data_IF_928169423405
#
_entry.id   IF_928169423405
#
_cell.length_a   1.000
_cell.length_b   1.000
_cell.length_c   1.000
_cell.angle_alpha   90.00
_cell.angle_beta   90.00
_cell.angle_gamma   90.00
#
_symmetry.space_group_name_H-M   'P 1'
#
loop_
_entity.id
_entity.type
_entity.pdbx_description
1 polymer ?
#
# COMPACT_ATOMS: atom_id res chain seq x y z
N UNK A 1 -28.44 -15.22 0.90
CA UNK A 1 -27.72 -14.59 2.44
C UNK A 1 -26.53 -14.72 2.06
N UNK A 2 -25.47 -13.43 2.01
CA UNK A 2 -23.99 -13.53 1.60
C UNK A 2 -23.32 -13.31 2.75
N UNK A 3 -22.82 -13.88 4.02
CA UNK A 3 -22.40 -13.13 5.05
C UNK A 3 -21.43 -12.53 4.23
N UNK A 4 -20.98 -11.27 4.68
CA UNK A 4 -20.23 -10.91 4.31
C UNK A 4 -19.16 -10.82 5.14
N UNK A 5 -18.58 -11.60 4.93
CA UNK A 5 -16.66 -12.04 5.34
C UNK A 5 -16.35 -10.64 5.83
N UNK A 6 -16.77 -10.43 7.17
CA UNK A 6 -16.22 -9.39 7.75
C UNK A 6 -14.53 -9.12 8.40
N UNK A 7 -13.56 -8.62 7.57
CA UNK A 7 -12.68 -8.69 7.18
C UNK A 7 -11.59 -8.50 9.33
N UNK A 8 -11.44 -9.70 9.41
CA UNK A 8 -10.63 -9.80 11.04
C UNK A 8 -10.04 -8.95 11.37
N UNK A 9 -9.07 -8.01 10.52
CA UNK A 9 -7.85 -6.40 10.77
C UNK A 9 -8.86 -5.50 10.84
N UNK A 10 -8.10 -5.18 12.08
CA UNK A 10 -8.93 -3.69 12.39
C UNK A 10 -7.96 -2.51 11.71
N UNK A 11 -6.92 -3.03 11.64
CA UNK A 11 -5.93 -2.09 11.02
C UNK A 11 -4.91 -2.39 9.74
N UNK A 12 -4.51 -2.08 8.78
CA UNK A 12 -3.21 -2.56 8.43
C UNK A 12 -2.43 -1.26 7.49
N UNK A 13 -1.15 -1.28 6.91
CA UNK A 13 -0.29 -0.50 6.27
C UNK A 13 -0.49 -0.96 5.40
N UNK A 14 -0.41 0.70 4.24
CA UNK A 14 -0.28 0.61 2.91
C UNK A 14 0.55 1.71 2.26
N UNK A 15 0.93 1.84 1.27
CA UNK A 15 1.55 2.61 0.43
C UNK A 15 0.48 4.22 0.66
N UNK A 16 1.14 5.50 0.66
CA UNK A 16 0.62 6.44 0.33
C UNK A 16 -0.44 6.63 -0.67
N UNK A 17 -1.37 7.11 -1.06
CA UNK A 17 -2.08 7.41 -2.03
C UNK A 17 -1.42 8.70 -2.93
N UNK A 18 -1.10 8.11 -3.86
CA UNK A 18 -0.45 9.29 -4.95
C UNK A 18 0.13 8.15 -5.95
N UNK A 19 1.72 8.89 -6.46
CA UNK A 19 2.33 7.93 -7.55
C UNK A 19 2.88 6.62 -7.54
N UNK A 20 3.33 5.81 -8.06
CA UNK A 20 4.29 4.80 -7.91
C UNK A 20 5.65 5.44 -7.52
N UNK A 21 6.04 4.40 -6.47
CA UNK A 21 7.23 4.56 -5.48
C UNK A 21 8.66 3.95 -6.81
N UNK A 22 9.32 4.58 -6.88
CA UNK A 22 10.49 3.58 -7.44
C UNK A 22 11.82 3.81 -6.92
N UNK A 23 12.32 2.99 -6.70
CA UNK A 23 13.92 2.33 -5.73
C UNK A 23 14.54 1.95 -7.13
N UNK A 24 15.66 2.13 -6.76
CA UNK A 24 17.03 1.51 -8.43
C UNK A 24 18.11 0.69 -6.76
N UNK A 25 18.60 -0.48 -7.56
CA UNK A 25 19.53 -0.94 -6.51
C UNK A 25 20.33 -1.81 -7.35
N UNK A 26 21.86 -1.05 -7.49
CA UNK A 26 22.88 -1.83 -8.22
C UNK A 26 23.67 -3.01 -7.24
N UNK A 27 23.84 -4.32 -8.24
CA UNK A 27 24.06 -5.18 -7.25
C UNK A 27 25.36 -5.99 -8.16
N UNK A 28 26.46 -6.25 -7.99
CA UNK A 28 27.43 -6.66 -9.38
C UNK A 28 26.80 -6.37 -10.62
N UNK A 29 26.98 -4.83 -10.89
CA UNK A 29 26.89 -4.42 -12.32
C UNK A 29 25.15 -4.88 -12.98
N UNK A 30 24.55 -5.58 -11.90
CA UNK A 30 23.25 -5.66 -12.34
C UNK A 30 22.26 -4.98 -11.49
N UNK A 31 21.28 -4.03 -12.63
CA UNK A 31 20.71 -3.03 -12.09
C UNK A 31 19.00 -3.54 -11.67
N UNK A 32 18.60 -3.33 -10.69
CA UNK A 32 17.66 -3.39 -10.32
C UNK A 32 16.73 -2.33 -10.45
N UNK A 33 15.14 -2.83 -10.52
CA UNK A 33 14.80 -1.06 -10.58
C UNK A 33 12.86 -1.86 -9.87
N UNK A 34 12.92 -1.60 -8.74
CA UNK A 34 11.81 -1.89 -7.75
C UNK A 34 10.42 -0.16 -8.08
N UNK A 35 9.40 -0.79 -8.17
CA UNK A 35 8.56 -0.03 -8.64
C UNK A 35 7.48 -0.53 -7.49
N UNK A 36 7.26 -0.06 -6.73
CA UNK A 36 5.71 0.20 -5.43
C UNK A 36 4.49 0.37 -6.23
N UNK A 37 3.36 0.22 -6.19
CA UNK A 37 2.47 0.54 -6.26
C UNK A 37 1.25 0.11 -5.42
N UNK A 38 0.73 0.93 -4.50
CA UNK A 38 -0.90 0.75 -4.03
C UNK A 38 -1.61 -0.09 -4.86
N UNK A 39 -1.97 -1.50 -4.72
CA UNK A 39 -3.27 -2.10 -5.68
C UNK A 39 -4.01 -2.65 -4.73
N UNK A 40 -5.26 -1.91 -5.06
CA UNK A 40 -6.99 -2.79 -4.29
C UNK A 40 -7.09 -4.48 -4.77
N UNK A 41 -6.86 -4.50 -6.12
CA UNK A 41 -7.61 -5.98 -6.66
C UNK A 41 -6.76 -6.38 -7.01
N UNK A 42 -6.31 -7.43 -8.28
CA UNK A 42 -5.44 -8.29 -9.02
C UNK A 42 -5.56 -7.57 -10.06
N UNK A 43 -6.64 -7.26 -10.86
CA UNK A 43 -6.56 -6.32 -11.57
C UNK A 43 -5.86 -5.04 -11.90
N UNK A 44 -5.50 -4.32 -11.09
CA UNK A 44 -4.35 -3.00 -10.51
C UNK A 44 -3.27 -3.56 -10.47
N UNK A 45 -3.16 -4.93 -9.70
CA UNK A 45 -1.85 -5.54 -10.01
C UNK A 45 -1.22 -5.61 -11.10
N UNK A 46 -1.56 -6.53 -11.79
CA UNK A 46 -1.83 -7.06 -12.74
C UNK A 46 -1.41 -6.18 -14.29
N UNK A 47 -2.48 -5.03 -13.88
CA UNK A 47 -2.26 -3.53 -15.04
C UNK A 47 -0.75 -2.94 -15.02
N UNK A 48 -0.72 -3.01 -13.91
CA UNK A 48 1.13 -1.80 -13.69
C UNK A 48 1.99 -3.26 -13.98
N UNK A 49 2.02 -4.63 -14.19
CA UNK A 49 2.76 -5.19 -14.37
C UNK A 49 2.88 -5.12 -16.13
N UNK A 50 1.88 -5.28 -16.63
CA UNK A 50 1.58 -4.52 -18.00
C UNK A 50 2.21 -3.18 -18.59
N UNK A 51 1.90 -2.41 -17.60
CA UNK A 51 2.58 -0.80 -18.08
C UNK A 51 4.20 -0.70 -17.65
N UNK A 52 4.52 -1.74 -16.68
CA UNK A 52 5.94 -1.62 -16.76
C UNK A 52 7.10 -2.55 -17.83
N UNK A 53 5.85 -3.21 -18.54
CA UNK A 53 6.63 -4.36 -19.71
C UNK A 53 6.72 -3.30 -20.69
N UNK A 54 5.65 -2.11 -20.85
CA UNK A 54 5.63 -1.03 -22.15
C UNK A 54 7.00 -0.21 -22.06
N UNK A 55 6.82 0.55 -20.68
CA UNK A 55 8.11 1.41 -20.51
C UNK A 55 9.16 0.41 -20.47
N UNK A 56 9.64 -0.29 -19.93
CA UNK A 56 10.89 -1.39 -20.04
C UNK A 56 10.85 -2.38 -20.82
N UNK A 57 10.92 -2.20 -21.53
CA UNK A 57 10.51 -3.18 -22.95
C UNK A 57 11.67 -4.21 -23.38
N UNK A 58 12.93 -3.26 -22.99
CA UNK A 58 14.34 -3.68 -22.95
C UNK A 58 15.23 -4.48 -22.23
N UNK A 59 14.09 -4.76 -20.69
CA UNK A 59 14.16 -5.58 -19.35
C UNK A 59 13.98 -7.04 -19.86
N UNK A 60 14.66 -8.01 -19.86
CA UNK A 60 14.20 -9.35 -19.77
C UNK A 60 13.65 -10.07 -18.95
N UNK A 61 13.31 -9.50 -17.51
CA UNK A 61 12.56 -9.78 -16.80
C UNK A 61 11.75 -8.94 -16.01
N UNK A 62 10.75 -8.75 -15.56
CA UNK A 62 9.59 -8.33 -14.71
C UNK A 62 9.34 -9.18 -13.68
N UNK A 63 9.89 -9.40 -12.79
CA UNK A 63 9.00 -10.27 -11.57
C UNK A 63 8.09 -9.85 -10.61
N UNK A 64 7.15 -10.36 -10.67
CA UNK A 64 6.43 -9.21 -9.58
C UNK A 64 5.89 -10.15 -8.19
N UNK A 65 5.77 -9.80 -7.09
CA UNK A 65 4.93 -9.86 -5.81
C UNK A 65 3.87 -8.64 -5.55
N UNK A 66 2.62 -9.19 -4.98
CA UNK A 66 1.78 -8.51 -4.20
C UNK A 66 0.95 -9.48 -2.98
N UNK A 67 0.44 -8.40 -2.11
CA UNK A 67 -0.29 -8.58 -1.01
C UNK A 67 -1.65 -7.90 -1.11
N UNK A 68 -2.80 -8.48 -1.21
CA UNK A 68 -3.78 -7.60 -1.36
C UNK A 68 -4.86 -7.92 0.07
N UNK A 69 -5.60 -6.88 -0.03
CA UNK A 69 -6.87 -7.26 0.82
C UNK A 69 -6.30 -7.15 2.48
N UNK A 70 -7.23 -6.67 3.83
CA UNK A 70 -6.97 -6.25 5.13
C UNK A 70 -5.84 -7.01 5.64
N UNK A 71 -7.09 -8.72 5.26
CA UNK A 71 -6.37 -9.67 5.60
C UNK A 71 -5.12 -10.63 5.19
N UNK A 72 -4.78 -9.95 4.33
CA UNK A 72 -3.65 -10.40 3.64
C UNK A 72 -3.78 -11.57 3.03
N UNK A 73 -5.55 -12.09 2.67
CA UNK A 73 -5.45 -13.16 1.97
C UNK A 73 -5.15 -13.55 0.64
N UNK A 74 -4.96 -12.46 -0.25
CA UNK A 74 -4.74 -12.61 -2.20
C UNK A 74 -3.21 -12.53 -1.77
N UNK A 75 -2.49 -13.37 -1.94
CA UNK A 75 -1.08 -13.36 -2.35
C UNK A 75 -0.22 -14.09 -3.19
N UNK A 76 0.38 -13.57 -4.20
CA UNK A 76 0.84 -13.90 -5.13
C UNK A 76 2.03 -13.85 -5.75
N UNK A 77 3.13 -13.98 -6.04
CA UNK A 77 4.44 -14.02 -7.07
C UNK A 77 4.16 -14.68 -8.42
N UNK A 78 4.88 -13.95 -9.07
CA UNK A 78 6.01 -14.13 -10.65
C UNK A 78 7.09 -13.88 -11.31
N UNK A 79 8.19 -15.41 -11.30
CA UNK A 79 9.30 -15.16 -11.14
C UNK A 79 9.81 -14.38 -13.09
N UNK A 80 8.36 -14.71 -13.85
CA UNK A 80 9.36 -14.05 -15.16
C UNK A 80 10.22 -14.03 -16.31
N UNK A 81 10.83 -16.14 -16.02
CA UNK A 81 11.27 -16.43 -16.98
C UNK A 81 13.29 -16.03 -16.04
N UNK A 82 13.25 -15.77 -14.67
CA UNK A 82 14.43 -16.13 -13.48
C UNK A 82 14.41 -17.82 -13.62
N UNK A 83 15.05 -18.58 -12.82
CA UNK A 83 15.20 -19.75 -12.19
C UNK A 83 13.99 -19.68 -11.33
N UNK A 84 13.35 -20.75 -11.64
CA UNK A 84 12.06 -20.84 -10.21
C UNK A 84 12.56 -20.65 -8.73
N UNK A 85 11.48 -19.39 -8.40
CA UNK A 85 11.71 -19.57 -6.52
C UNK A 85 13.04 -18.21 -6.39
N UNK A 86 13.69 -17.70 -7.61
CA UNK A 86 14.92 -17.14 -7.17
C UNK A 86 14.51 -15.80 -7.12
N UNK A 87 13.39 -15.53 -7.36
CA UNK A 87 12.70 -13.86 -7.61
C UNK A 87 11.67 -13.62 -6.91
N UNK A 88 10.30 -14.16 -7.73
CA UNK A 88 8.77 -13.77 -6.91
C UNK A 88 8.89 -14.08 -5.47
N UNK A 89 9.25 -15.35 -5.03
CA UNK A 89 9.04 -16.15 -3.61
C UNK A 89 9.37 -15.24 -2.81
N UNK A 90 11.19 -14.76 -2.85
CA UNK A 90 11.89 -13.68 -2.21
C UNK A 90 11.57 -12.21 -2.03
N UNK A 91 10.52 -11.89 -3.07
CA UNK A 91 10.03 -10.34 -3.16
C UNK A 91 8.58 -10.81 -2.27
N UNK A 92 7.94 -11.54 -2.48
CA UNK A 92 6.56 -11.99 -1.59
C UNK A 92 7.38 -11.92 0.05
N UNK A 93 8.12 -12.50 0.29
CA UNK A 93 8.33 -12.90 1.59
C UNK A 93 8.81 -11.77 2.15
N UNK A 94 9.88 -10.62 1.48
CA UNK A 94 9.87 -9.46 1.63
C UNK A 94 8.73 -8.37 2.33
N UNK A 95 8.00 -8.31 0.83
CA UNK A 95 6.97 -7.81 1.82
C UNK A 95 5.92 -8.48 2.98
N UNK A 96 5.70 -9.42 3.21
CA UNK A 96 5.44 -10.28 4.12
C UNK A 96 5.65 -9.53 5.36
N UNK A 97 7.05 -9.97 5.61
CA UNK A 97 8.02 -10.00 6.70
C UNK A 97 8.43 -8.41 6.90
N UNK A 98 7.89 -7.74 6.25
CA UNK A 98 8.75 -6.71 6.63
C UNK A 98 7.26 -5.53 7.64
N UNK A 99 8.59 -5.43 8.25
CA UNK A 99 7.67 -4.45 9.87
C UNK A 99 7.47 -3.13 9.28
N UNK A 100 6.23 -2.68 9.96
CA UNK A 100 5.47 -1.16 9.42
C UNK A 100 5.89 -0.15 10.98
N UNK A 101 5.57 -1.37 11.74
CA UNK A 101 5.87 -0.73 13.48
C UNK A 101 6.53 -1.84 14.04
N UNK A 102 7.22 -2.08 14.84
CA UNK A 102 8.69 -2.56 16.12
C UNK A 102 7.33 -3.89 16.06
N UNK A 103 7.78 -4.90 15.90
CA UNK A 103 7.27 -6.35 16.10
C UNK A 103 5.79 -6.40 15.01
N UNK A 104 5.19 -5.46 14.31
CA UNK A 104 4.47 -5.67 13.51
C UNK A 104 4.21 -5.52 11.74
N UNK A 105 4.03 -6.92 11.46
CA UNK A 105 4.08 -6.74 9.71
C UNK A 105 1.98 -7.00 9.43
N UNK A 106 2.25 -5.72 9.18
CA UNK A 106 0.74 -5.99 8.85
C UNK A 106 0.61 -5.03 7.11
N UNK A 107 1.52 -5.04 6.32
CA UNK A 107 1.94 -4.77 5.15
C UNK A 107 0.88 -4.91 4.32
N UNK A 108 -0.21 -4.63 3.62
CA UNK A 108 -1.27 -5.08 2.23
C UNK A 108 -1.62 -4.02 1.56
N UNK A 109 -2.49 -4.35 0.91
CA UNK A 109 -2.62 -3.38 -0.57
C UNK A 109 -1.50 -2.87 -1.71
N UNK A 110 -0.22 -3.88 -1.67
CA UNK A 110 0.45 -3.12 -2.19
C UNK A 110 1.22 -4.63 -3.54
N UNK A 111 1.63 -3.90 -5.13
CA UNK A 111 2.13 -4.71 -5.58
C UNK A 111 3.39 -3.93 -5.92
N UNK A 112 3.93 -5.06 -5.93
CA UNK A 112 5.66 -4.68 -6.32
C UNK A 112 6.10 -5.30 -7.52
N UNK A 113 6.89 -4.87 -8.65
CA UNK A 113 7.28 -5.41 -9.43
C UNK A 113 8.77 -4.72 -9.39
N UNK A 114 9.79 -5.82 -10.02
CA UNK A 114 11.03 -5.51 -10.24
C UNK A 114 11.70 -5.84 -11.63
N UNK A 115 12.03 -5.00 -11.98
CA UNK A 115 13.04 -5.11 -13.43
C UNK A 115 14.48 -4.78 -13.39
N UNK A 116 14.51 -6.02 -13.86
CA UNK A 116 16.54 -6.23 -13.62
C UNK A 116 16.90 -6.15 -15.00
N UNK A 117 18.31 -5.77 -15.09
CA UNK A 117 18.95 -5.77 -16.35
C UNK A 117 20.60 -6.60 -15.80
N UNK A 118 20.62 -6.91 -16.76
CA UNK A 118 21.79 -8.26 -16.99
C UNK A 118 23.14 -7.53 -16.66
N UNK A 119 24.15 -7.13 -15.64
CA UNK A 119 25.24 -6.57 -15.84
C UNK A 119 26.39 -7.79 -16.23
N UNK A 120 26.05 -8.60 -16.99
CA UNK A 120 27.45 -9.44 -17.32
C UNK A 120 28.10 -10.54 -16.54
N UNK A 121 27.81 -10.33 -14.59
CA UNK A 121 28.24 -11.22 -14.00
C UNK A 121 26.82 -12.18 -13.46
N UNK A 122 27.26 -13.31 -13.15
CA UNK A 122 26.03 -14.04 -12.66
C UNK A 122 26.07 -13.88 -11.35
N UNK A 123 25.39 -13.74 -10.53
CA UNK A 123 24.78 -13.88 -9.25
C UNK A 123 24.44 -15.27 -8.86
N UNK A 124 24.42 -16.28 -9.33
CA UNK A 124 24.20 -17.67 -8.45
C UNK A 124 22.99 -17.21 -7.80
N UNK A 125 22.27 -18.28 -7.88
CA UNK A 125 20.63 -18.42 -7.44
C UNK A 125 20.42 -17.89 -6.20
N UNK A 126 21.53 -18.11 -5.15
CA UNK A 126 21.84 -17.83 -3.61
C UNK A 126 21.56 -15.89 -3.38
N UNK A 127 22.40 -15.61 -4.56
CA UNK A 127 22.60 -14.85 -5.25
C UNK A 127 21.69 -13.74 -5.49
N UNK A 128 20.11 -14.13 -6.66
CA UNK A 128 19.24 -13.25 -6.94
C UNK A 128 18.29 -13.77 -6.14
N UNK A 129 18.35 -14.46 -5.06
CA UNK A 129 17.34 -14.69 -3.96
C UNK A 129 17.54 -13.24 -3.09
N UNK A 130 18.72 -12.97 -3.01
CA UNK A 130 19.12 -11.97 -1.97
C UNK A 130 18.93 -10.17 -2.13
N UNK A 131 19.58 -10.54 -3.66
CA UNK A 131 19.14 -8.89 -4.42
C UNK A 131 17.60 -9.28 -4.58
N UNK A 132 16.74 -9.64 -5.25
CA UNK A 132 15.26 -9.49 -5.25
C UNK A 132 14.99 -9.10 -3.81
N UNK A 133 15.18 -9.75 -2.80
CA UNK A 133 14.48 -9.39 -1.63
C UNK A 133 14.78 -7.99 -0.75
N UNK A 134 16.39 -7.51 -0.99
CA UNK A 134 17.17 -6.29 -0.64
C UNK A 134 16.85 -5.14 -1.65
N UNK A 135 16.50 -5.57 -2.53
CA UNK A 135 16.02 -4.48 -3.75
C UNK A 135 13.72 -4.10 -3.14
N UNK A 136 13.74 -4.83 -2.87
CA UNK A 136 11.84 -4.93 -1.97
C UNK A 136 12.38 -4.07 -0.37
N UNK A 137 12.89 -4.80 0.00
CA UNK A 137 13.53 -3.98 1.64
C UNK A 137 14.10 -2.52 1.75
N UNK A 138 14.88 -2.22 0.56
CA UNK A 138 15.44 -0.70 0.31
C UNK A 138 14.45 -0.02 -0.13
N UNK A 139 13.53 -0.47 -1.33
CA UNK A 139 12.43 0.12 -1.40
C UNK A 139 11.39 0.56 -0.53
N UNK A 140 11.52 -0.24 0.50
CA UNK A 140 10.24 -0.02 1.30
C UNK A 140 10.86 0.70 2.22
N UNK A 141 11.99 0.67 3.01
CA UNK A 141 12.54 1.86 3.22
C UNK A 141 12.68 3.41 3.52
N UNK A 142 12.32 3.90 2.30
CA UNK A 142 12.48 5.15 1.66
C UNK A 142 10.66 5.01 1.39
N UNK A 143 10.12 4.22 0.98
CA UNK A 143 8.62 4.38 0.76
C UNK A 143 7.60 5.02 1.38
N UNK A 144 6.81 6.05 1.30
CA UNK A 144 5.67 6.77 1.76
C UNK A 144 4.91 4.97 2.64
N UNK A 145 4.78 5.58 3.53
CA UNK A 145 3.58 4.09 4.60
C UNK A 145 2.71 5.22 4.97
N UNK A 146 1.06 4.40 5.32
CA UNK A 146 -0.07 4.90 5.79
C UNK A 146 -0.78 4.09 6.64
N UNK A 147 -0.96 3.99 7.77
CA UNK A 147 -2.43 3.06 8.01
C UNK A 147 -3.77 3.45 7.88
N UNK A 148 -4.00 1.84 7.25
CA UNK A 148 -5.90 2.18 6.95
C UNK A 148 -6.13 1.24 8.40
N UNK A 149 -7.35 2.32 8.49
CA UNK A 149 -8.24 1.39 9.85
C UNK A 149 -9.20 1.76 9.53
N UNK A 150 -10.56 0.45 9.72
CA UNK A 150 -11.88 0.19 9.91
C UNK A 150 -12.41 1.10 10.38
N UNK A 151 -13.12 2.10 10.12
CA UNK A 151 -13.96 2.80 10.79
C UNK A 151 -15.64 2.38 11.04
N UNK A 152 -16.17 2.87 11.93
CA UNK A 152 -17.94 2.22 11.98
C UNK A 152 -18.52 3.33 11.46
N UNK A 153 -19.78 3.39 10.60
CA UNK A 153 -20.44 4.76 10.13
C UNK A 153 -21.58 4.79 11.40
N UNK A 154 -21.56 5.15 11.59
CA UNK A 154 -22.88 5.68 13.06
C UNK A 154 -23.27 7.34 12.26
N UNK A 155 -24.71 6.94 12.16
CA UNK A 155 -25.96 7.81 12.08
C UNK A 155 -26.53 8.41 13.11
N UNK A 156 -26.44 9.91 13.18
CA UNK A 156 -26.87 10.39 14.54
C UNK A 156 -28.11 11.45 14.41
N UNK A 157 -29.23 10.52 14.24
CA UNK A 157 -30.66 11.41 14.81
C UNK A 157 -30.37 13.21 15.21
N UNK A 158 -30.63 13.90 14.29
CA UNK A 158 -30.42 15.64 14.74
C UNK A 158 -31.53 15.82 15.01
N UNK A 159 -32.40 16.42 16.23
CA UNK A 159 -33.77 16.94 16.71
C UNK A 159 -33.46 18.06 16.07
N UNK A 160 -34.69 18.17 15.28
CA UNK A 160 -35.06 19.35 14.25
C UNK A 160 -34.75 20.78 15.12
N UNK A 161 -35.09 21.35 16.63
CA UNK A 161 -35.00 22.22 17.42
C UNK A 161 -34.01 21.71 18.37
N UNK A 162 -32.98 22.80 17.91
CA UNK A 162 -32.20 23.53 19.35
C UNK A 162 -31.37 25.03 18.50
N UNK A 163 -31.93 25.90 19.77
CA UNK A 163 -31.33 26.98 19.96
C UNK A 163 -30.10 27.26 20.26
N UNK A 164 -29.02 27.74 18.75
CA UNK A 164 -27.74 27.55 18.80
C UNK A 164 -27.19 26.66 17.35
N UNK A 165 -26.89 27.34 16.83
CA UNK A 165 -26.51 26.70 15.01
C UNK A 165 -26.20 25.41 15.11
N UNK A 166 -25.75 24.53 14.27
CA UNK A 166 -25.72 23.12 13.68
C UNK A 166 -24.12 23.08 13.68
N UNK A 167 -23.23 24.35 13.77
CA UNK A 167 -21.95 24.71 13.55
C UNK A 167 -20.95 23.82 15.21
N UNK A 168 -21.65 24.48 15.92
CA UNK A 168 -21.14 24.11 17.37
C UNK A 168 -21.14 22.57 18.04
N UNK A 169 -21.94 21.69 17.71
CA UNK A 169 -21.78 20.33 18.13
C UNK A 169 -21.34 19.34 17.57
N UNK A 170 -21.23 19.51 16.14
CA UNK A 170 -20.40 18.34 15.32
C UNK A 170 -18.71 18.87 14.59
N UNK A 171 -18.25 19.79 15.09
CA UNK A 171 -17.07 20.11 14.41
C UNK A 171 -15.65 19.62 15.39
N UNK A 172 -14.99 18.45 14.51
CA UNK A 172 -14.22 18.05 15.29
C UNK A 172 -13.04 18.90 15.63
N UNK A 173 -12.04 18.22 16.74
CA UNK A 173 -11.00 19.88 16.79
C UNK A 173 -9.78 19.55 15.98
N UNK A 174 -9.94 18.88 14.94
CA UNK A 174 -9.25 18.42 13.86
C UNK A 174 -9.80 19.19 12.69
N UNK A 175 -9.44 20.52 12.19
CA UNK A 175 -9.42 21.19 11.13
C UNK A 175 -9.15 20.46 9.81
N UNK A 176 -10.01 20.20 8.87
CA UNK A 176 -9.92 20.19 7.11
C UNK A 176 -10.42 18.61 7.10
N UNK A 177 -11.95 18.74 6.70
CA UNK A 177 -12.65 17.10 6.31
C UNK A 177 -13.59 17.66 5.32
N UNK A 178 -13.75 17.36 3.89
CA UNK A 178 -15.07 17.62 3.18
C UNK A 178 -16.20 16.97 3.37
N UNK A 179 -17.35 18.09 3.25
CA UNK A 179 -18.44 17.72 2.99
C UNK A 179 -19.25 16.73 2.32
N UNK A 180 -20.30 15.75 2.39
CA UNK A 180 -20.47 15.31 0.69
C UNK A 180 -21.72 14.85 0.53
N UNK A 181 -22.80 15.50 1.47
CA UNK A 181 -23.94 15.99 1.30
C UNK A 181 -25.28 15.98 1.76
N UNK A 182 -25.97 16.82 1.77
CA UNK A 182 -27.29 17.32 2.58
C UNK A 182 -28.64 17.03 1.69
N UNK A 183 -29.19 16.21 2.06
CA UNK A 183 -30.68 15.71 1.20
C UNK A 183 -31.72 16.43 1.95
N UNK A 184 -32.25 17.49 1.08
CA UNK A 184 -33.29 18.25 1.68
C UNK A 184 -34.96 17.29 1.91
N UNK A 185 -35.47 16.27 1.46
CA UNK A 185 -36.84 15.72 1.45
C UNK A 185 -36.79 14.49 2.13
N UNK A 186 -36.03 14.04 3.51
CA UNK A 186 -35.84 13.43 4.46
C UNK A 186 -35.28 14.56 5.79
N UNK A 187 -36.24 14.40 6.79
CA UNK A 187 -35.59 15.39 8.31
C UNK A 187 -34.28 13.91 8.51
N UNK A 188 -33.21 13.66 8.18
CA UNK A 188 -32.04 13.07 8.27
C UNK A 188 -31.41 13.52 7.81
N UNK A 189 -30.25 13.98 8.57
CA UNK A 189 -29.25 14.51 7.63
C UNK A 189 -28.03 13.45 7.57
N UNK A 190 -27.97 12.73 6.49
CA UNK A 190 -26.90 11.13 6.59
C UNK A 190 -25.68 11.81 6.50
N UNK A 191 -24.92 11.77 6.94
CA UNK A 191 -23.70 12.16 6.90
C UNK A 191 -22.47 11.09 6.59
N UNK A 192 -22.52 11.18 4.92
CA UNK A 192 -21.51 10.16 4.56
C UNK A 192 -20.28 10.83 4.85
N UNK A 193 -19.14 9.83 5.85
CA UNK A 193 -17.84 10.73 6.13
C UNK A 193 -16.38 8.79 5.52
N UNK A 194 -16.33 9.72 4.32
CA UNK A 194 -15.04 8.88 4.45
C UNK A 194 -13.85 9.39 5.13
N UNK A 195 -13.83 8.66 6.26
CA UNK A 195 -12.53 9.09 6.51
C UNK A 195 -11.24 8.05 6.71
N UNK A 196 -10.38 8.53 5.33
CA UNK A 196 -8.79 8.07 5.51
C UNK A 196 -8.01 8.81 6.13
N UNK A 197 -7.51 8.41 7.65
CA UNK A 197 -6.60 8.96 8.48
C UNK A 197 -5.77 8.37 7.44
N UNK A 198 -4.78 9.34 6.91
CA UNK A 198 -3.34 8.89 6.10
C UNK A 198 -2.68 9.93 6.89
N UNK A 199 -1.78 9.25 8.11
CA UNK A 199 -1.19 9.65 9.15
C UNK A 199 0.22 9.93 8.36
N UNK A 200 0.56 10.56 7.56
CA UNK A 200 2.18 10.38 7.03
C UNK A 200 2.77 11.21 7.93
N UNK A 201 3.52 10.47 8.81
CA UNK A 201 4.77 11.17 9.10
C UNK A 201 6.07 10.98 8.38
N UNK A 202 6.60 12.56 8.72
CA UNK A 202 8.12 13.19 8.49
C UNK A 202 8.64 12.92 9.88
N UNK A 203 9.88 12.73 9.25
CA UNK A 203 10.68 12.68 10.42
C UNK A 203 10.97 13.94 11.34
N UNK A 204 11.06 13.99 12.28
CA UNK A 204 11.02 15.11 13.26
C UNK A 204 12.22 15.05 13.87
N UNK A 205 13.33 16.23 12.58
CA UNK A 205 14.38 16.66 13.53
C UNK A 205 14.17 16.93 14.54
N UNK A 206 15.76 16.35 15.23
CA UNK A 206 15.89 16.94 16.72
C UNK A 206 16.03 18.12 17.19
N UNK A 207 15.86 18.69 18.22
CA UNK A 207 16.50 19.13 19.26
C UNK A 207 17.13 18.56 20.34
N UNK A 208 18.15 19.41 20.19
CA UNK A 208 19.44 19.00 21.43
C UNK A 208 19.86 20.40 21.31
N UNK A 209 20.67 20.69 22.48
CA UNK A 209 20.86 19.99 24.01
C UNK A 209 19.92 21.37 25.07
#
# INVERSE_FOLDING_TARGET
MAEQEESRATAYTTLAPGDDFRHELEIKRSRFITVLRRASDEDAARALVAELRKEFHDARHHCSAFVLGPDRVIQRSNDDGEPSGTAGIPMLEALIKRETLPGVADLSDVSAVVVRYFGGILLGAGGLVRAYSESISAALDSAPLVQRRRLRMCDIPCPTKRPGGWKTICAPRATSWPKLATSPRRQSCAWRYPMIQAQSRTPVSGWHP
#
